data_IF_551160356976
#
_entry.id   IF_551160356976
#
_cell.length_a   1.000
_cell.length_b   1.000
_cell.length_c   1.000
_cell.angle_alpha   90.00
_cell.angle_beta   90.00
_cell.angle_gamma   90.00
#
_symmetry.space_group_name_H-M   'P 1'
#
loop_
_entity.id
_entity.type
_entity.pdbx_description
1 polymer ?
#
# COMPACT_ATOMS: atom_id res chain seq x y z
N UNK A 1 -12.17 -33.81 15.23
CA UNK A 1 -11.67 -32.83 17.11
C UNK A 1 -10.90 -31.75 16.33
N UNK A 2 -11.30 -30.65 16.72
CA UNK A 2 -10.51 -29.10 16.12
C UNK A 2 -9.38 -29.30 17.29
N UNK A 3 -8.19 -29.19 17.26
CA UNK A 3 -6.97 -28.61 17.86
C UNK A 3 -6.93 -27.33 17.95
N UNK A 4 -6.95 -26.77 18.77
CA UNK A 4 -6.75 -25.14 19.18
C UNK A 4 -5.16 -25.10 20.01
N UNK A 5 -4.37 -23.71 19.66
CA UNK A 5 -3.40 -23.69 20.48
C UNK A 5 -3.90 -22.81 21.60
N UNK A 6 -2.98 -22.60 22.87
CA UNK A 6 -3.07 -22.24 23.80
C UNK A 6 -3.59 -20.47 23.52
N UNK A 7 -3.06 -19.97 22.89
CA UNK A 7 -3.02 -18.54 22.12
C UNK A 7 -4.82 -18.25 22.05
N UNK A 8 -4.92 -19.21 20.44
CA UNK A 8 -5.78 -19.05 19.97
C UNK A 8 -7.45 -19.40 21.08
N UNK A 9 -7.30 -20.52 21.74
CA UNK A 9 -8.25 -20.95 22.92
C UNK A 9 -8.60 -19.77 24.08
N UNK A 10 -7.63 -19.36 24.52
CA UNK A 10 -7.71 -17.97 25.40
C UNK A 10 -8.83 -16.78 24.50
N UNK A 11 -8.26 -16.67 23.13
CA UNK A 11 -8.93 -15.26 22.65
C UNK A 11 -10.32 -15.64 22.51
N UNK A 12 -10.76 -17.11 22.16
CA UNK A 12 -12.06 -17.55 22.10
C UNK A 12 -12.92 -17.33 23.37
N UNK A 13 -12.04 -17.54 24.53
CA UNK A 13 -12.67 -17.60 25.62
C UNK A 13 -12.85 -16.63 26.14
N UNK A 14 -11.87 -15.18 26.24
CA UNK A 14 -11.49 -14.13 27.02
C UNK A 14 -12.10 -12.60 25.97
N UNK A 15 -11.92 -12.97 24.78
CA UNK A 15 -12.59 -11.67 23.62
C UNK A 15 -13.54 -12.12 23.03
N UNK A 16 -13.84 -13.39 22.61
CA UNK A 16 -14.97 -13.98 21.77
C UNK A 16 -16.03 -13.94 22.15
N UNK A 17 -15.91 -14.71 24.08
CA UNK A 17 -16.57 -15.23 24.56
C UNK A 17 -17.64 -16.74 23.86
N UNK A 18 -16.61 -17.07 23.35
CA UNK A 18 -17.44 -18.32 22.68
C UNK A 18 -17.09 -19.46 22.34
N UNK A 19 -15.77 -19.89 23.94
CA UNK A 19 -15.48 -21.33 24.38
C UNK A 19 -16.03 -21.17 25.42
N UNK A 20 -15.83 -22.65 26.19
CA UNK A 20 -15.91 -22.74 27.88
C UNK A 20 -14.88 -23.70 27.71
N UNK A 21 -13.90 -23.90 28.75
CA UNK A 21 -12.78 -24.60 28.97
C UNK A 21 -13.45 -25.74 30.83
N UNK A 22 -12.49 -26.61 30.01
CA UNK A 22 -12.77 -27.85 31.17
C UNK A 22 -11.39 -28.51 31.39
N UNK A 23 -11.00 -28.98 32.52
CA UNK A 23 -10.09 -29.61 33.27
C UNK A 23 -10.55 -31.06 33.37
N UNK A 24 -10.54 -32.30 32.75
CA UNK A 24 -11.45 -33.04 33.06
C UNK A 24 -13.00 -32.45 33.12
N UNK A 25 -13.59 -33.37 34.14
CA UNK A 25 -15.02 -32.65 34.18
C UNK A 25 -15.09 -31.48 34.70
N UNK A 26 -14.68 -30.71 35.24
CA UNK A 26 -14.47 -29.72 35.69
C UNK A 26 -14.41 -28.07 35.13
N UNK A 27 -15.31 -27.23 34.87
CA UNK A 27 -15.40 -26.39 34.02
C UNK A 27 -14.24 -25.40 34.64
N UNK A 28 -13.87 -24.65 33.93
CA UNK A 28 -12.22 -23.20 34.79
C UNK A 28 -13.04 -22.10 34.28
N UNK A 29 -13.24 -21.14 34.90
CA UNK A 29 -13.30 -19.66 35.14
C UNK A 29 -12.19 -19.22 33.64
N UNK A 30 -12.38 -18.13 33.09
CA UNK A 30 -11.18 -17.49 32.51
C UNK A 30 -10.32 -16.85 32.94
N UNK A 31 -10.31 -16.66 34.39
CA UNK A 31 -8.78 -16.22 35.17
C UNK A 31 -7.96 -17.82 35.66
N UNK A 32 -8.98 -18.83 36.08
CA UNK A 32 -8.15 -20.04 35.79
C UNK A 32 -7.44 -20.33 34.63
N UNK A 33 -8.46 -20.41 33.92
CA UNK A 33 -7.50 -20.78 32.24
C UNK A 33 -6.72 -20.03 32.29
N UNK A 34 -6.36 -18.50 32.23
CA UNK A 34 -5.61 -17.97 31.64
C UNK A 34 -4.39 -18.11 32.65
N UNK A 35 -4.13 -17.74 34.18
CA UNK A 35 -3.71 -18.86 35.27
C UNK A 35 -2.69 -20.07 34.83
N UNK A 36 -3.69 -21.46 34.27
CA UNK A 36 -3.20 -22.10 33.74
C UNK A 36 -2.16 -22.15 32.28
N UNK A 37 -2.56 -21.16 31.62
CA UNK A 37 -1.26 -21.10 30.29
C UNK A 37 -0.37 -20.22 30.36
N UNK A 38 -0.18 -19.25 31.61
CA UNK A 38 0.85 -18.91 32.20
C UNK A 38 1.93 -20.01 33.07
N UNK A 39 1.10 -20.76 33.37
CA UNK A 39 1.89 -21.86 34.01
C UNK A 39 2.58 -22.73 33.29
N UNK A 40 1.77 -23.12 32.09
CA UNK A 40 1.86 -24.01 31.09
C UNK A 40 3.28 -23.84 30.43
N UNK A 41 3.61 -22.55 30.05
CA UNK A 41 4.66 -21.83 29.01
C UNK A 41 5.15 -20.60 29.71
N UNK A 42 6.20 -20.82 30.26
CA UNK A 42 7.08 -18.94 30.56
C UNK A 42 7.02 -18.15 29.18
N UNK A 43 6.92 -18.61 28.39
CA UNK A 43 7.02 -17.71 26.87
C UNK A 43 5.12 -16.84 26.91
N UNK A 44 4.89 -17.78 27.38
CA UNK A 44 2.99 -17.97 26.39
C UNK A 44 2.38 -16.15 27.34
N UNK A 45 3.06 -15.31 27.85
CA UNK A 45 2.63 -14.18 27.34
C UNK A 45 2.96 -13.27 26.67
N UNK A 46 4.18 -13.93 26.25
CA UNK A 46 4.84 -12.59 25.22
C UNK A 46 3.67 -12.97 23.84
N UNK A 47 4.10 -14.56 23.56
CA UNK A 47 3.36 -14.98 22.44
C UNK A 47 1.55 -14.68 22.52
N UNK A 48 1.17 -14.53 22.90
CA UNK A 48 -0.49 -14.32 23.67
C UNK A 48 -0.75 -12.75 23.43
N UNK A 49 0.68 -11.97 23.65
CA UNK A 49 0.59 -10.28 23.49
C UNK A 49 0.42 -10.33 22.21
N UNK A 50 1.68 -10.99 21.17
CA UNK A 50 1.61 -10.54 20.03
C UNK A 50 0.52 -11.33 19.17
N UNK A 51 -0.37 -11.90 19.94
CA UNK A 51 -1.26 -13.01 19.02
C UNK A 51 -2.78 -11.92 18.42
N UNK A 52 -2.92 -11.53 20.03
CA UNK A 52 -3.24 -10.50 20.48
C UNK A 52 -3.34 -9.00 19.66
N UNK A 53 -2.08 -8.55 19.27
CA UNK A 53 -1.76 -7.49 18.42
C UNK A 53 -2.28 -7.98 17.37
N UNK A 54 -1.70 -8.79 16.51
CA UNK A 54 -2.33 -9.07 14.93
C UNK A 54 -3.89 -9.41 14.96
N UNK A 55 -4.52 -10.23 15.38
CA UNK A 55 -5.91 -10.51 15.43
C UNK A 55 -6.56 -9.21 15.47
N UNK A 56 -6.21 -7.96 16.75
CA UNK A 56 -6.77 -6.89 16.90
C UNK A 56 -7.10 -5.70 15.16
N UNK A 57 -6.21 -6.52 14.49
CA UNK A 57 -5.77 -5.36 13.50
C UNK A 57 -6.30 -6.55 12.11
N UNK A 58 -7.09 -7.76 12.18
CA UNK A 58 -8.09 -7.88 11.41
C UNK A 58 -7.20 -9.14 10.73
N UNK A 59 -5.36 -9.23 11.34
CA UNK A 59 -4.72 -10.28 10.56
C UNK A 59 -5.57 -12.04 11.38
N UNK A 60 -5.00 -12.73 10.58
CA UNK A 60 -5.29 -14.51 10.85
C UNK A 60 -4.13 -14.87 11.51
N UNK A 61 -3.53 -15.52 12.28
CA UNK A 61 -2.63 -15.72 13.03
C UNK A 61 -2.75 -17.42 13.13
N UNK A 62 -1.67 -18.06 12.44
CA UNK A 62 -1.30 -19.09 12.45
C UNK A 62 0.10 -19.85 13.00
N UNK A 63 -0.01 -21.11 13.49
CA UNK A 63 1.67 -21.27 13.67
C UNK A 63 2.47 -21.64 12.63
N UNK A 64 3.71 -20.92 12.72
CA UNK A 64 4.60 -21.08 11.91
C UNK A 64 5.92 -22.01 11.73
N UNK A 65 4.81 -23.12 12.25
CA UNK A 65 6.61 -24.31 13.12
C UNK A 65 7.28 -25.13 11.23
N UNK A 66 5.99 -24.68 10.08
CA UNK A 66 6.26 -25.10 8.85
C UNK A 66 7.67 -24.34 8.45
N UNK A 67 7.77 -23.25 8.96
CA UNK A 67 8.56 -22.40 8.36
C UNK A 67 9.94 -21.84 9.81
N UNK A 68 9.79 -22.46 10.50
CA UNK A 68 10.43 -22.55 11.96
C UNK A 68 10.43 -20.96 12.32
N UNK A 69 9.16 -20.26 12.53
CA UNK A 69 9.21 -19.13 13.42
C UNK A 69 7.45 -19.52 14.27
N UNK A 70 7.08 -18.20 15.10
CA UNK A 70 6.56 -18.75 16.06
C UNK A 70 4.75 -18.57 15.53
N UNK A 71 4.52 -17.71 14.48
CA UNK A 71 3.63 -17.68 13.52
C UNK A 71 3.84 -17.16 12.33
N UNK A 72 2.54 -17.20 11.80
CA UNK A 72 2.68 -16.74 10.09
C UNK A 72 1.46 -16.12 9.95
N UNK A 73 1.13 -14.98 9.60
CA UNK A 73 -0.17 -14.23 9.26
C UNK A 73 -0.43 -14.25 8.06
N UNK A 74 -1.78 -14.07 7.97
CA UNK A 74 -2.51 -13.82 6.89
C UNK A 74 -3.52 -12.66 6.49
N UNK A 75 -3.73 -12.04 5.68
CA UNK A 75 -4.88 -10.56 5.68
C UNK A 75 -6.09 -11.53 5.27
N UNK A 76 -5.94 -12.48 5.19
CA UNK A 76 -7.51 -12.70 5.31
C UNK A 76 -7.11 -14.60 5.42
N UNK A 77 -8.86 -15.03 5.17
CA UNK A 77 -8.56 -16.77 5.34
C UNK A 77 -7.83 -17.13 4.53
N UNK A 78 -7.07 -18.59 5.06
CA UNK A 78 -5.74 -19.07 4.64
C UNK A 78 -6.11 -19.94 3.28
N UNK A 79 -7.63 -20.68 3.36
CA UNK A 79 -8.02 -20.99 1.86
C UNK A 79 -7.96 -19.95 0.85
N UNK A 80 -7.79 -18.43 0.96
CA UNK A 80 -8.06 -17.78 -0.18
C UNK A 80 -6.60 -16.99 -0.08
N UNK A 81 -5.75 -16.63 0.81
CA UNK A 81 -4.70 -15.90 0.43
C UNK A 81 -3.33 -16.87 0.87
N UNK A 82 -2.03 -16.12 0.57
CA UNK A 82 -1.25 -16.44 1.09
C UNK A 82 -0.40 -15.93 2.45
N UNK A 83 -0.04 -16.41 3.01
CA UNK A 83 0.09 -15.80 4.28
C UNK A 83 1.57 -14.49 3.95
N UNK A 84 1.28 -13.50 4.57
CA UNK A 84 1.99 -12.43 3.64
C UNK A 84 3.43 -12.25 4.32
N UNK A 85 3.52 -11.93 6.38
CA UNK A 85 4.58 -12.54 7.33
C UNK A 85 5.03 -13.79 7.95
N UNK A 86 5.63 -14.02 8.33
CA UNK A 86 6.61 -15.12 8.98
C UNK A 86 6.71 -14.01 10.33
N UNK A 87 6.50 -14.43 11.32
CA UNK A 87 6.65 -13.20 13.49
C UNK A 87 7.55 -14.31 13.51
N UNK A 88 8.55 -13.95 14.03
CA UNK A 88 9.14 -14.40 15.49
C UNK A 88 9.05 -13.35 16.53
N UNK A 89 9.13 -13.96 17.33
CA UNK A 89 8.65 -13.55 19.04
C UNK A 89 10.22 -13.42 19.51
N UNK A 90 10.13 -11.50 19.94
CA UNK A 90 11.41 -11.80 20.98
C UNK A 90 11.17 -11.24 22.31
N UNK A 91 10.83 -12.15 23.27
CA UNK A 91 10.60 -11.68 24.53
C UNK A 91 11.58 -10.41 25.43
N UNK A 92 11.06 -9.22 25.62
CA UNK A 92 11.70 -8.37 26.47
C UNK A 92 12.71 -7.75 25.42
N UNK A 93 12.34 -7.72 24.33
CA UNK A 93 13.00 -6.69 23.31
C UNK A 93 12.40 -5.42 22.98
N UNK A 94 13.44 -4.10 23.05
CA UNK A 94 12.39 -3.09 23.07
C UNK A 94 12.89 -2.72 21.13
N UNK A 95 13.58 -3.61 20.48
CA UNK A 95 13.37 -3.18 18.96
C UNK A 95 14.41 -2.22 18.21
N UNK A 96 15.62 -1.81 19.79
CA UNK A 96 16.62 -1.62 19.55
C UNK A 96 17.84 -1.61 19.75
N UNK A 97 18.85 -1.29 19.12
CA UNK A 97 20.13 -1.33 19.46
C UNK A 97 20.75 -2.47 20.11
N UNK A 98 20.53 -3.74 19.77
CA UNK A 98 20.70 -5.34 19.69
C UNK A 98 20.34 -6.22 19.06
N UNK A 99 20.60 -7.20 17.85
CA UNK A 99 19.80 -8.45 17.31
C UNK A 99 19.47 -9.27 18.35
N UNK A 100 18.43 -9.90 18.88
CA UNK A 100 17.70 -10.62 20.31
C UNK A 100 18.32 -12.04 19.56
N UNK A 101 18.82 -12.60 18.43
CA UNK A 101 19.00 -13.71 18.24
C UNK A 101 20.60 -13.81 17.60
N UNK A 102 21.00 -14.93 17.53
CA UNK A 102 22.46 -15.03 16.58
C UNK A 102 22.62 -15.11 15.45
N UNK A 103 23.65 -14.50 15.05
CA UNK A 103 23.79 -14.30 13.51
C UNK A 103 23.16 -15.57 12.27
N UNK A 104 23.41 -16.35 13.07
CA UNK A 104 23.31 -17.83 12.48
C UNK A 104 21.28 -17.97 12.22
N UNK A 105 20.99 -17.49 13.50
CA UNK A 105 19.04 -17.75 13.26
C UNK A 105 18.71 -16.71 12.38
N UNK A 106 19.00 -15.06 12.56
CA UNK A 106 18.97 -13.95 11.30
C UNK A 106 19.39 -14.63 9.88
N UNK A 107 20.46 -15.35 9.79
CA UNK A 107 20.74 -15.75 8.47
C UNK A 107 19.84 -16.64 8.29
N UNK A 108 19.59 -17.82 9.19
CA UNK A 108 18.33 -19.20 8.35
C UNK A 108 16.94 -18.35 8.28
N UNK A 109 16.26 -17.40 8.79
CA UNK A 109 15.29 -17.31 8.52
C UNK A 109 14.98 -16.37 8.15
N UNK A 110 16.05 -15.44 6.85
CA UNK A 110 16.67 -14.90 5.85
C UNK A 110 16.46 -15.66 5.02
N UNK A 111 17.08 -16.59 4.81
CA UNK A 111 17.41 -17.86 3.76
C UNK A 111 15.74 -18.07 3.07
N UNK A 112 15.05 -18.82 4.61
CA UNK A 112 13.88 -19.37 4.55
C UNK A 112 12.76 -18.30 3.95
N UNK A 113 12.53 -17.47 4.48
CA UNK A 113 11.80 -15.94 3.87
C UNK A 113 12.04 -15.96 2.73
N UNK A 114 13.27 -15.65 1.79
CA UNK A 114 13.47 -15.18 0.63
C UNK A 114 13.10 -16.93 -0.28
N UNK A 115 13.24 -17.56 0.26
CA UNK A 115 12.64 -19.18 -0.27
C UNK A 115 11.33 -19.23 -0.53
N UNK A 116 10.32 -18.65 0.31
CA UNK A 116 8.67 -18.52 0.58
C UNK A 116 8.13 -17.36 0.32
N UNK A 117 9.18 -16.00 -0.64
CA UNK A 117 9.03 -14.89 -0.62
C UNK A 117 7.81 -14.51 0.18
N UNK A 118 8.22 -14.26 1.45
CA UNK A 118 7.63 -13.59 2.73
C UNK A 118 8.67 -13.24 3.36
N UNK A 119 7.71 -11.51 4.34
CA UNK A 119 8.80 -10.80 4.97
C UNK A 119 9.23 -11.51 6.23
N UNK A 120 10.05 -11.15 7.26
CA UNK A 120 10.53 -11.55 8.42
C UNK A 120 9.54 -9.94 9.45
N UNK A 121 9.50 -10.88 10.57
CA UNK A 121 8.98 -9.73 11.43
C UNK A 121 9.31 -10.26 12.56
N UNK A 122 10.61 -9.21 13.10
CA UNK A 122 10.70 -9.62 15.02
C UNK A 122 9.83 -8.77 15.41
N UNK A 123 8.68 -9.34 16.68
CA UNK A 123 8.14 -8.76 17.16
C UNK A 123 8.92 -8.89 18.94
N UNK A 124 9.11 -7.91 18.75
CA UNK A 124 9.58 -7.35 20.18
C UNK A 124 8.69 -7.19 21.18
N UNK A 125 8.28 -7.79 22.40
CA UNK A 125 7.67 -7.51 23.61
C UNK A 125 8.43 -6.80 25.09
N UNK A 126 7.90 -5.71 25.26
CA UNK A 126 9.07 -4.86 26.33
C UNK A 126 7.82 -4.70 27.58
N UNK A 127 8.45 -4.56 28.62
CA UNK A 127 7.53 -4.39 29.72
C UNK A 127 6.59 -5.18 30.28
N UNK A 128 6.40 -6.59 30.28
CA UNK A 128 6.26 -7.62 30.73
C UNK A 128 6.62 -8.19 32.14
N UNK A 129 7.53 -7.05 32.87
CA UNK A 129 8.50 -7.43 33.67
C UNK A 129 7.42 -7.45 35.15
N UNK A 130 7.24 -8.46 35.61
CA UNK A 130 6.62 -8.72 36.76
C UNK A 130 5.82 -9.90 37.42
N UNK A 131 4.96 -9.92 38.55
CA UNK A 131 4.16 -11.02 38.89
C UNK A 131 3.10 -11.44 37.58
N UNK A 132 3.51 -11.94 36.55
CA UNK A 132 2.68 -12.66 35.26
C UNK A 132 1.08 -12.66 36.07
N UNK A 133 1.28 -13.35 37.23
CA UNK A 133 -0.61 -13.93 37.62
C UNK A 133 -1.58 -13.16 37.93
N UNK A 134 -0.97 -11.68 37.97
CA UNK A 134 -1.47 -10.32 38.15
C UNK A 134 -1.86 -9.89 36.49
N UNK A 135 -0.84 -9.83 36.02
CA UNK A 135 -1.30 -9.38 34.25
C UNK A 135 -3.23 -9.79 34.46
N UNK A 136 -3.47 -8.52 33.76
CA UNK A 136 -5.00 -8.49 33.47
C UNK A 136 -5.31 -8.61 32.05
N UNK A 137 -6.29 -9.08 31.12
CA UNK A 137 -6.49 -9.08 29.52
C UNK A 137 -6.17 -7.26 29.36
N UNK A 138 -6.54 -6.31 30.20
CA UNK A 138 -6.62 -4.32 29.85
C UNK A 138 -5.31 -4.38 29.48
N UNK A 139 -4.17 -5.30 30.51
CA UNK A 139 -2.94 -4.74 30.19
C UNK A 139 -1.82 -5.47 29.40
N UNK A 140 -1.86 -6.84 28.49
CA UNK A 140 -1.72 -7.18 27.64
C UNK A 140 -2.36 -6.20 26.25
N UNK A 141 -3.66 -6.03 26.55
CA UNK A 141 -3.68 -5.33 25.47
C UNK A 141 -3.27 -3.70 25.17
N UNK A 142 -3.07 -3.02 26.29
CA UNK A 142 -2.27 -1.92 26.25
C UNK A 142 -0.61 -2.32 26.04
N UNK A 143 -0.11 -3.76 26.15
CA UNK A 143 1.04 -3.86 25.82
C UNK A 143 1.58 -3.20 24.48
N UNK A 144 2.49 -2.81 24.18
CA UNK A 144 2.93 -2.13 23.41
C UNK A 144 4.03 -3.60 22.58
N UNK A 145 3.55 -3.39 21.22
CA UNK A 145 4.21 -4.84 20.87
C UNK A 145 4.98 -4.36 19.58
N UNK A 146 6.36 -3.83 19.39
CA UNK A 146 7.43 -4.04 18.65
C UNK A 146 7.36 -4.48 17.72
N UNK A 147 7.34 -3.95 16.55
CA UNK A 147 7.32 -4.86 15.29
C UNK A 147 8.84 -4.18 14.31
N UNK A 148 9.95 -5.28 13.87
CA UNK A 148 10.99 -4.72 12.88
C UNK A 148 10.65 -5.78 12.05
N UNK A 149 11.30 -5.27 10.85
CA UNK A 149 11.44 -6.25 9.66
C UNK A 149 12.78 -6.46 9.33
N UNK A 150 12.86 -7.94 9.70
CA UNK A 150 14.14 -8.42 9.42
C UNK A 150 14.14 -8.43 7.49
N UNK A 151 15.09 -7.87 7.31
CA UNK A 151 15.20 -7.57 5.75
C UNK A 151 17.26 -7.77 5.58
N UNK A 152 17.72 -8.76 4.40
CA UNK A 152 18.42 -9.01 3.84
C UNK A 152 19.32 -7.86 3.21
N UNK A 153 20.46 -7.46 4.10
CA UNK A 153 20.77 -5.79 3.73
C UNK A 153 22.27 -7.05 2.84
N UNK A 154 22.23 -5.99 1.34
CA UNK A 154 23.06 -6.33 0.47
C UNK A 154 24.43 -4.91 0.54
N UNK A 155 25.39 -5.56 1.16
CA UNK A 155 26.64 -4.86 1.06
C UNK A 155 26.85 -3.82 -0.24
N UNK A 156 26.71 -2.53 -0.44
CA UNK A 156 27.17 -1.23 -0.97
C UNK A 156 28.63 -1.41 -0.42
N UNK A 157 29.70 -1.24 -1.29
CA UNK A 157 31.01 -0.68 -1.45
C UNK A 157 31.02 0.22 -1.50
N UNK A 158 31.99 0.97 -0.38
CA UNK A 158 31.93 1.79 -0.95
C UNK A 158 33.48 2.59 -2.22
N UNK A 159 32.67 3.87 -2.48
CA UNK A 159 33.61 3.93 -4.07
C UNK A 159 33.28 5.55 -3.99
N UNK A 160 34.66 6.30 -4.04
CA UNK A 160 34.50 7.58 -4.30
C UNK A 160 34.12 8.28 -5.65
N UNK A 161 33.49 9.16 -5.47
CA UNK A 161 32.88 10.33 -6.26
C UNK A 161 32.87 10.33 -7.96
N UNK A 162 34.05 9.93 -8.53
CA UNK A 162 34.37 10.15 -9.85
C UNK A 162 34.47 8.71 -10.80
N UNK A 163 33.78 7.50 -10.05
CA UNK A 163 33.46 6.35 -11.00
C UNK A 163 31.96 5.80 -11.66
N UNK A 164 31.18 6.70 -10.43
CA UNK A 164 29.92 6.51 -10.56
C UNK A 164 28.99 6.86 -11.73
N UNK A 165 29.37 8.14 -12.28
CA UNK A 165 29.02 8.62 -13.49
C UNK A 165 29.37 7.31 -15.03
N UNK A 166 30.74 6.84 -14.60
CA UNK A 166 30.99 5.33 -15.45
C UNK A 166 30.25 4.03 -15.04
N UNK A 167 29.66 3.48 -14.34
CA UNK A 167 29.13 2.32 -13.85
C UNK A 167 27.69 2.61 -14.21
N UNK A 168 26.73 3.73 -13.46
CA UNK A 168 25.38 3.41 -14.19
C UNK A 168 25.64 3.71 -15.37
N UNK A 169 25.79 4.00 -16.47
CA UNK A 169 26.09 3.28 -17.93
C UNK A 169 25.89 1.75 -18.21
N UNK A 170 25.98 0.86 -17.09
CA UNK A 170 26.53 -0.47 -16.77
C UNK A 170 26.11 -1.44 -16.36
N UNK A 171 25.12 -1.09 -15.21
CA UNK A 171 23.83 -1.93 -14.83
C UNK A 171 22.46 -2.35 -15.85
N UNK A 172 22.00 -2.69 -16.60
CA UNK A 172 21.45 -2.52 -17.67
C UNK A 172 20.01 -3.33 -16.43
N UNK A 173 19.13 -2.11 -16.21
CA UNK A 173 17.78 -3.08 -15.36
C UNK A 173 17.42 -3.45 -16.34
N UNK A 174 16.56 -4.55 -15.80
CA UNK A 174 15.61 -6.18 -16.46
C UNK A 174 14.51 -5.35 -17.24
N UNK A 175 13.97 -4.31 -16.89
CA UNK A 175 12.70 -3.52 -16.85
C UNK A 175 12.63 -2.38 -16.18
N UNK A 176 11.98 -1.19 -17.29
CA UNK A 176 11.81 -0.05 -16.57
C UNK A 176 10.35 0.12 -16.93
N UNK A 177 9.55 -0.99 -17.14
CA UNK A 177 8.02 -0.77 -16.72
C UNK A 177 7.47 -1.23 -15.25
N UNK A 178 7.33 0.09 -14.23
CA UNK A 178 7.28 -0.69 -12.81
C UNK A 178 5.56 0.08 -12.52
N UNK A 179 4.88 -1.28 -11.83
CA UNK A 179 3.39 -1.10 -11.56
C UNK A 179 3.58 -1.01 -10.08
N UNK A 180 3.16 -0.25 -8.96
CA UNK A 180 3.10 0.78 -7.93
C UNK A 180 2.03 0.80 -7.23
N UNK A 181 1.75 0.36 -6.42
CA UNK A 181 0.56 0.42 -5.27
C UNK A 181 1.05 1.09 -4.23
N UNK A 182 0.67 2.01 -3.50
CA UNK A 182 0.99 2.03 -2.31
C UNK A 182 -0.34 2.79 -1.31
N UNK A 183 -0.51 1.56 -0.25
CA UNK A 183 -1.91 1.67 0.59
C UNK A 183 -2.05 2.73 1.58
N UNK A 184 -2.91 4.07 1.42
CA UNK A 184 -2.78 5.29 2.25
C UNK A 184 -3.66 5.12 3.25
N UNK A 185 -4.62 4.28 3.49
CA UNK A 185 -5.63 3.92 4.50
C UNK A 185 -4.62 3.38 5.77
N UNK A 186 -4.44 4.28 6.60
CA UNK A 186 -4.28 4.03 8.05
C UNK A 186 -2.58 4.18 7.96
N UNK A 187 -2.11 4.93 7.05
CA UNK A 187 -0.86 5.53 7.04
C UNK A 187 -0.68 6.80 7.89
N UNK A 188 -0.33 6.90 8.98
CA UNK A 188 -0.26 7.42 9.73
C UNK A 188 1.38 8.07 10.37
N UNK A 189 2.06 8.41 9.59
CA UNK A 189 3.25 8.95 10.12
C UNK A 189 3.49 9.94 11.01
N UNK A 190 4.56 9.79 11.95
CA UNK A 190 4.72 10.56 13.28
C UNK A 190 5.05 11.82 12.67
N UNK A 191 5.01 13.20 13.42
CA UNK A 191 5.48 14.10 12.70
C UNK A 191 6.98 14.54 12.10
N UNK A 192 8.16 13.92 13.19
CA UNK A 192 9.40 14.08 12.26
C UNK A 192 9.24 13.19 11.19
N UNK A 193 8.37 12.05 10.72
CA UNK A 193 8.64 11.24 9.30
C UNK A 193 7.68 12.28 8.59
N UNK A 194 6.54 13.15 8.59
CA UNK A 194 6.12 13.93 8.04
C UNK A 194 6.92 14.89 7.42
N UNK A 195 7.19 15.47 8.46
CA UNK A 195 8.48 17.15 8.16
C UNK A 195 9.68 16.13 7.44
N UNK A 196 10.34 14.83 7.61
CA UNK A 196 11.68 14.17 6.40
C UNK A 196 10.84 14.14 4.99
N UNK A 197 9.62 13.72 5.01
CA UNK A 197 9.31 13.50 3.59
C UNK A 197 8.86 14.56 3.28
N UNK A 198 8.09 15.94 3.56
CA UNK A 198 8.40 17.27 3.12
C UNK A 198 9.38 17.41 2.17
N UNK A 199 10.43 17.60 3.34
CA UNK A 199 12.26 17.88 3.13
C UNK A 199 12.31 17.27 1.91
N UNK A 200 11.88 16.14 1.85
CA UNK A 200 12.67 14.98 0.52
C UNK A 200 11.78 15.00 -1.02
N UNK A 201 10.69 16.41 -0.92
CA UNK A 201 10.02 16.69 -1.87
C UNK A 201 10.56 17.80 -2.58
N UNK A 202 10.47 18.25 -3.84
CA UNK A 202 10.65 19.35 -4.46
C UNK A 202 10.17 20.90 -3.99
N UNK A 203 10.20 21.70 -4.19
CA UNK A 203 9.61 22.88 -3.65
C UNK A 203 8.35 23.36 -4.23
N UNK A 204 8.73 23.18 -5.42
CA UNK A 204 7.82 23.32 -6.33
C UNK A 204 6.10 22.67 -6.43
N UNK A 205 6.65 21.29 -5.90
CA UNK A 205 5.63 20.70 -5.65
C UNK A 205 4.68 21.08 -4.11
N UNK A 206 5.14 21.80 -3.25
CA UNK A 206 4.72 22.21 -2.23
C UNK A 206 3.72 23.01 -2.12
N UNK A 207 3.46 24.01 -2.89
CA UNK A 207 2.03 24.63 -3.27
C UNK A 207 1.31 24.21 -3.58
N UNK A 208 1.22 23.20 -4.47
CA UNK A 208 0.38 22.08 -4.65
C UNK A 208 -0.37 21.48 -3.20
N UNK A 209 0.75 21.13 -2.90
CA UNK A 209 -0.20 20.12 -1.75
C UNK A 209 -0.46 20.77 -1.02
N UNK A 210 -0.36 22.25 -0.42
CA UNK A 210 -0.53 23.15 0.59
C UNK A 210 -1.92 23.86 -0.02
N UNK A 211 -2.64 23.57 -0.78
CA UNK A 211 -3.92 23.61 -1.69
C UNK A 211 -4.57 22.78 -1.37
N UNK A 212 -4.46 21.49 -1.08
CA UNK A 212 -5.06 20.80 -0.78
C UNK A 212 -5.90 20.86 0.54
N UNK A 213 -7.44 21.25 1.09
CA UNK A 213 -8.42 20.80 1.92
C UNK A 213 -8.13 19.49 2.97
N UNK A 214 -8.51 18.12 2.31
CA UNK A 214 -8.32 17.14 2.48
C UNK A 214 -7.25 16.39 2.91
N UNK A 215 -7.37 15.81 4.41
CA UNK A 215 -5.90 15.30 4.60
C UNK A 215 -5.40 14.15 3.91
N UNK A 216 -6.54 13.28 3.40
CA UNK A 216 -6.34 12.21 2.39
C UNK A 216 -5.40 12.24 1.46
N UNK A 217 -6.28 13.76 0.94
CA UNK A 217 -5.52 14.34 -0.55
C UNK A 217 -4.02 14.80 -0.48
N UNK A 218 -3.87 15.33 1.23
CA UNK A 218 -2.38 15.76 1.39
C UNK A 218 -1.59 14.76 1.21
N UNK A 219 -1.83 13.82 1.64
CA UNK A 219 -0.95 12.10 2.12
C UNK A 219 -1.00 11.67 0.76
N UNK A 220 -1.45 11.46 -0.10
CA UNK A 220 -1.85 11.06 -1.50
C UNK A 220 -0.97 11.80 -2.30
N UNK A 221 -0.97 13.19 -2.41
CA UNK A 221 -0.09 13.84 -2.97
C UNK A 221 1.26 13.89 -2.23
N UNK A 222 1.56 14.01 -1.20
CA UNK A 222 2.87 13.95 -0.26
C UNK A 222 3.64 12.34 -1.21
N UNK A 223 2.88 11.21 -0.71
CA UNK A 223 3.01 10.06 -1.19
C UNK A 223 3.34 9.62 -2.43
N UNK A 224 2.56 10.38 -3.33
CA UNK A 224 2.55 10.37 -5.04
C UNK A 224 4.31 10.80 -5.55
N UNK A 225 4.53 12.07 -5.13
CA UNK A 225 5.69 12.79 -5.27
C UNK A 225 6.86 12.39 -4.64
N UNK A 226 6.99 11.20 -3.54
CA UNK A 226 8.44 10.12 -3.14
C UNK A 226 8.00 9.52 -4.19
N UNK A 227 6.73 8.24 -4.30
CA UNK A 227 6.73 7.54 -4.82
C UNK A 227 7.07 7.89 -6.63
N UNK A 228 7.11 9.02 -7.52
CA UNK A 228 7.12 9.28 -8.30
C UNK A 228 8.95 9.83 -8.34
N UNK A 229 9.70 10.36 -8.10
CA UNK A 229 11.31 10.17 -7.46
C UNK A 229 11.60 9.06 -7.34
N UNK A 230 11.27 8.30 -6.09
CA UNK A 230 11.91 6.75 -6.28
C UNK A 230 11.84 6.18 -7.82
N UNK A 231 10.57 5.93 -8.14
CA UNK A 231 10.28 5.70 -9.61
C UNK A 231 11.37 5.67 -10.72
N UNK A 232 11.95 7.61 -10.72
CA UNK A 232 12.11 7.88 -11.61
C UNK A 232 14.04 7.26 -11.63
N UNK A 233 14.48 7.62 -10.25
CA UNK A 233 15.43 7.26 -9.95
C UNK A 233 16.09 5.86 -10.37
N UNK A 234 15.14 4.62 -10.18
CA UNK A 234 15.01 3.54 -10.37
C UNK A 234 15.35 3.25 -11.73
N UNK A 235 14.26 3.87 -12.66
CA UNK A 235 14.58 4.11 -13.81
C UNK A 235 15.37 4.27 -14.97
N UNK A 236 16.02 5.16 -14.46
CA UNK A 236 17.28 6.84 -14.76
C UNK A 236 18.24 6.54 -14.34
N UNK A 237 18.55 6.02 -13.23
CA UNK A 237 20.09 5.53 -12.43
C UNK A 237 20.30 7.40 -11.70
N UNK A 238 19.24 7.77 -11.90
CA UNK A 238 19.60 9.53 -10.81
C UNK A 238 19.43 9.54 -10.29
N UNK A 239 20.30 10.68 -9.36
CA UNK A 239 20.27 10.28 -8.02
C UNK A 239 19.05 11.01 -7.32
N UNK A 240 18.68 10.87 -5.98
CA UNK A 240 17.62 12.14 -5.22
C UNK A 240 17.52 13.44 -5.77
N UNK A 241 18.33 13.99 -5.90
CA UNK A 241 18.91 15.50 -5.87
C UNK A 241 18.87 15.60 -7.16
N UNK A 242 19.43 15.13 -7.88
CA UNK A 242 19.45 15.16 -9.52
C UNK A 242 18.57 15.07 -10.10
N UNK A 243 17.23 14.71 -9.78
CA UNK A 243 15.75 14.73 -10.28
C UNK A 243 14.93 16.00 -10.36
N UNK A 244 15.05 16.63 -11.46
CA UNK A 244 13.81 17.67 -11.60
C UNK A 244 12.69 17.09 -12.26
N UNK A 245 11.69 17.90 -11.27
CA UNK A 245 10.44 17.70 -12.12
C UNK A 245 9.91 18.85 -12.77
N UNK A 246 9.11 18.76 -13.81
CA UNK A 246 8.16 20.19 -14.65
C UNK A 246 7.25 19.45 -14.65
N UNK A 247 6.12 20.14 -14.90
CA UNK A 247 4.97 20.05 -15.63
C UNK A 247 4.70 20.46 -16.70
N UNK A 248 3.90 19.96 -17.61
CA UNK A 248 3.33 20.28 -18.92
C UNK A 248 2.31 21.23 -18.61
N UNK A 249 1.94 21.59 -19.81
CA UNK A 249 0.88 23.19 -19.79
C UNK A 249 -0.53 22.90 -18.96
N UNK A 250 -0.74 20.93 -19.25
CA UNK A 250 -2.03 20.33 -18.43
C UNK A 250 -1.80 19.80 -17.07
N UNK A 251 -0.50 20.24 -16.75
CA UNK A 251 -0.27 19.77 -15.07
C UNK A 251 0.48 18.56 -14.90
N UNK A 252 0.26 18.18 -16.24
CA UNK A 252 1.05 16.38 -15.98
C UNK A 252 2.34 16.32 -15.27
N UNK A 253 2.72 15.73 -14.26
CA UNK A 253 4.40 16.33 -14.16
C UNK A 253 5.09 15.21 -14.91
N UNK A 254 6.38 15.68 -15.13
CA UNK A 254 7.25 15.21 -16.51
C UNK A 254 8.89 15.40 -15.90
N UNK A 255 10.13 14.60 -16.34
CA UNK A 255 11.04 14.64 -16.13
C UNK A 255 11.46 16.11 -16.98
N UNK A 256 12.40 16.95 -16.01
CA UNK A 256 12.77 17.93 -17.02
C UNK A 256 13.83 17.75 -18.27
N UNK A 257 13.65 18.88 -19.21
CA UNK A 257 13.43 18.43 -20.67
C UNK A 257 15.05 18.41 -20.83
N UNK A 258 15.77 19.35 -19.69
CA UNK A 258 17.44 19.28 -19.81
C UNK A 258 18.13 18.11 -19.30
N UNK A 259 17.52 17.21 -18.60
CA UNK A 259 17.72 15.80 -18.57
C UNK A 259 17.88 14.87 -19.29
N UNK A 260 18.74 14.45 -20.55
CA UNK A 260 18.62 14.04 -21.52
C UNK A 260 18.99 12.01 -21.41
N UNK A 261 17.82 11.38 -21.45
CA UNK A 261 18.27 9.80 -21.77
C UNK A 261 18.26 9.49 -23.09
N UNK A 262 19.30 8.57 -22.75
CA UNK A 262 19.20 7.48 -24.18
C UNK A 262 17.90 6.77 -24.46
N UNK A 263 16.75 7.04 -24.05
CA UNK A 263 15.71 6.04 -24.17
C UNK A 263 14.40 6.73 -23.93
N UNK A 264 13.06 6.46 -24.31
CA UNK A 264 11.78 6.80 -23.96
C UNK A 264 11.62 6.71 -22.57
N UNK A 265 11.15 7.42 -21.52
CA UNK A 265 10.99 7.19 -20.53
C UNK A 265 9.69 8.04 -20.04
N UNK A 266 8.46 7.71 -19.88
CA UNK A 266 7.54 7.85 -19.26
C UNK A 266 6.82 7.95 -17.95
N UNK A 267 5.92 8.46 -17.40
CA UNK A 267 5.52 8.00 -15.95
C UNK A 267 4.01 8.33 -15.96
N UNK A 268 3.23 7.98 -14.98
CA UNK A 268 2.14 8.38 -14.51
C UNK A 268 1.99 8.04 -13.20
N UNK A 269 1.01 8.86 -12.62
CA UNK A 269 0.45 8.54 -11.07
C UNK A 269 -0.99 8.78 -10.75
N UNK A 270 -2.20 8.19 -10.24
CA UNK A 270 -3.34 8.33 -10.04
C UNK A 270 -3.28 7.74 -8.82
N UNK A 271 -4.40 8.44 -7.95
CA UNK A 271 -4.77 7.98 -6.58
C UNK A 271 -6.37 8.05 -6.49
N UNK A 272 -7.27 7.30 -5.73
CA UNK A 272 -8.46 7.58 -5.77
C UNK A 272 -8.86 6.61 -4.27
N UNK A 273 -9.58 6.67 -3.28
CA UNK A 273 -9.68 5.88 -2.35
C UNK A 273 -8.94 5.47 -0.82
N UNK A 274 -8.73 4.67 -1.13
CA UNK A 274 -7.00 3.83 -0.29
C UNK A 274 -5.93 3.52 -1.27
N UNK A 275 -5.95 3.70 -2.13
CA UNK A 275 -4.35 4.01 -2.99
C UNK A 275 -4.13 5.10 -3.58
N UNK A 276 -2.75 5.34 -3.97
CA UNK A 276 -1.97 6.00 -4.69
C UNK A 276 -1.29 4.96 -5.51
N UNK A 277 -1.73 4.95 -6.96
CA UNK A 277 -0.50 4.06 -7.53
C UNK A 277 0.10 4.89 -8.80
N UNK A 278 1.54 4.31 -9.34
CA UNK A 278 2.50 4.74 -9.90
C UNK A 278 2.79 3.55 -11.46
N UNK A 279 2.77 4.43 -12.36
CA UNK A 279 3.35 3.20 -13.64
C UNK A 279 4.53 3.69 -14.42
N UNK A 280 5.74 3.19 -14.80
CA UNK A 280 6.32 4.10 -15.85
C UNK A 280 6.48 3.06 -16.93
N UNK A 281 6.77 3.82 -18.07
CA UNK A 281 6.88 2.68 -19.55
C UNK A 281 8.28 3.39 -19.72
N UNK A 282 8.59 2.32 -21.02
CA UNK A 282 9.33 2.72 -21.92
C UNK A 282 9.48 3.12 -22.86
N UNK A 283 8.34 4.13 -23.16
CA UNK A 283 7.82 4.19 -24.30
C UNK A 283 7.45 6.04 -24.15
N UNK A 284 6.80 6.36 -25.23
CA UNK A 284 6.96 7.95 -25.16
C UNK A 284 5.87 8.62 -24.41
N UNK A 285 4.85 7.84 -24.15
CA UNK A 285 3.30 7.79 -23.14
C UNK A 285 3.43 7.02 -22.20
N UNK A 286 2.88 7.19 -21.04
CA UNK A 286 2.45 6.56 -20.09
C UNK A 286 1.21 6.94 -19.39
N UNK A 287 -0.14 6.40 -18.94
CA UNK A 287 -1.45 7.09 -18.13
C UNK A 287 -1.60 5.53 -17.54
N UNK A 288 -2.34 6.12 -16.15
CA UNK A 288 -2.45 5.23 -15.08
C UNK A 288 -3.66 6.14 -14.35
N UNK A 289 -4.92 5.02 -14.44
CA UNK A 289 -5.95 5.36 -13.43
C UNK A 289 -6.19 4.36 -12.43
N UNK A 290 -6.81 4.87 -11.09
CA UNK A 290 -6.99 3.98 -10.13
C UNK A 290 -8.60 4.24 -9.72
N UNK A 291 -9.25 3.47 -9.53
CA UNK A 291 -10.79 3.93 -9.05
C UNK A 291 -11.53 2.82 -7.95
N UNK A 292 -11.85 3.58 -6.75
CA UNK A 292 -12.16 3.29 -6.01
C UNK A 292 -14.10 2.81 -6.31
N UNK A 293 -14.35 1.13 -6.01
CA UNK A 293 -15.80 1.09 -6.39
C UNK A 293 -16.86 1.18 -5.31
N UNK A 294 -17.54 2.52 -5.60
CA UNK A 294 -18.20 2.79 -4.09
C UNK A 294 -19.44 3.51 -4.76
N UNK A 295 -20.76 2.45 -4.12
CA UNK A 295 -21.74 3.47 -4.55
C UNK A 295 -21.65 4.88 -4.54
N UNK A 296 -22.41 5.70 -5.31
CA UNK A 296 -22.34 7.40 -5.12
C UNK A 296 -22.89 7.66 -4.09
N UNK A 297 -22.16 8.79 -3.44
CA UNK A 297 -22.42 9.27 -1.75
C UNK A 297 -23.68 10.17 -2.38
N UNK A 298 -24.13 10.56 -3.01
CA UNK A 298 -25.27 11.39 -3.68
C UNK A 298 -26.34 10.90 -3.15
N UNK A 299 -27.71 11.60 -2.62
CA UNK A 299 -28.78 11.17 -2.57
C UNK A 299 -29.71 10.72 -3.57
N UNK A 300 -29.39 9.88 -4.62
CA UNK A 300 -29.56 8.98 -5.57
C UNK A 300 -29.82 7.99 -5.75
N UNK A 301 -29.98 6.77 -6.13
CA UNK A 301 -30.04 5.59 -6.86
C UNK A 301 -29.43 5.24 -7.74
N UNK A 302 -28.37 4.34 -7.84
CA UNK A 302 -27.98 3.77 -9.26
C UNK A 302 -28.22 4.13 -10.65
N UNK A 303 -29.63 3.91 -10.86
CA UNK A 303 -30.27 4.50 -12.20
C UNK A 303 -30.22 5.39 -12.60
N UNK A 304 -30.81 6.73 -11.69
CA UNK A 304 -29.91 8.36 -11.73
C UNK A 304 -28.68 8.19 -11.67
N UNK A 305 -28.07 7.49 -11.32
CA UNK A 305 -27.04 8.13 -11.18
C UNK A 305 -26.14 7.45 -12.55
N UNK A 306 -26.80 6.61 -13.56
CA UNK A 306 -25.76 5.94 -14.69
C UNK A 306 -26.47 6.93 -15.61
N UNK A 307 -28.20 7.32 -15.34
CA UNK A 307 -28.78 8.37 -16.42
C UNK A 307 -27.41 9.52 -16.25
N UNK A 308 -27.93 9.98 -15.09
CA UNK A 308 -26.89 11.49 -15.46
C UNK A 308 -25.23 11.11 -15.78
N UNK A 309 -24.79 10.14 -15.77
CA UNK A 309 -23.47 10.01 -16.47
C UNK A 309 -23.25 9.31 -17.55
N UNK A 310 -24.51 8.64 -18.12
CA UNK A 310 -24.73 8.29 -19.41
C UNK A 310 -23.23 9.54 -20.76
N UNK A 311 -23.85 10.57 -20.72
CA UNK A 311 -23.13 11.39 -21.44
C UNK A 311 -21.97 10.83 -21.67
N UNK A 312 -21.05 10.37 -20.64
CA UNK A 312 -19.13 10.17 -20.94
C UNK A 312 -19.28 8.76 -21.53
N UNK A 313 -20.08 7.90 -21.75
CA UNK A 313 -19.77 6.23 -22.54
C UNK A 313 -20.78 6.62 -23.74
N UNK A 314 -19.88 5.81 -24.83
CA UNK A 314 -20.40 5.49 -26.03
C UNK A 314 -22.03 4.49 -25.47
N UNK A 315 -22.88 4.48 -26.37
CA UNK A 315 -24.09 4.24 -26.43
C UNK A 315 -24.01 2.50 -25.97
N UNK A 316 -23.15 2.19 -26.80
CA UNK A 316 -22.79 0.62 -26.44
C UNK A 316 -22.26 0.24 -25.04
N UNK A 317 -21.07 0.89 -24.48
CA UNK A 317 -20.65 0.71 -23.16
C UNK A 317 -21.65 1.29 -22.27
N UNK A 318 -22.92 2.20 -22.66
CA UNK A 318 -24.08 2.47 -21.61
C UNK A 318 -24.99 0.92 -21.75
N UNK A 319 -25.01 0.85 -22.90
CA UNK A 319 -26.21 -0.56 -23.00
C UNK A 319 -25.14 -1.78 -22.80
N UNK A 320 -24.23 -2.12 -21.95
CA UNK A 320 -23.56 -3.33 -22.05
C UNK A 320 -23.77 -2.96 -20.39
N UNK A 321 -23.47 -1.47 -19.49
CA UNK A 321 -23.53 -1.62 -18.15
C UNK A 321 -25.13 -1.77 -17.94
N UNK A 322 -26.46 -1.45 -18.42
CA UNK A 322 -28.15 -1.70 -18.33
C UNK A 322 -27.85 -3.42 -18.38
N UNK A 323 -27.38 -3.91 -18.89
CA UNK A 323 -27.24 -5.41 -19.75
C UNK A 323 -27.01 -6.22 -17.87
N UNK A 324 -26.54 -5.83 -16.94
CA UNK A 324 -25.60 -6.04 -16.23
C UNK A 324 -26.92 -6.73 -15.26
N UNK A 325 -26.66 -7.82 -14.31
CA UNK A 325 -27.92 -8.06 -13.51
C UNK A 325 -27.67 -7.79 -11.88
N UNK A 326 -26.95 -7.62 -11.74
CA UNK A 326 -26.40 -7.17 -10.33
C UNK A 326 -25.73 -5.58 -10.22
N UNK A 327 -26.06 -4.99 -9.00
CA UNK A 327 -25.52 -3.53 -9.25
C UNK A 327 -24.20 -3.28 -8.65
N UNK A 328 -23.65 -4.51 -8.45
CA UNK A 328 -22.28 -4.66 -8.21
C UNK A 328 -21.28 -5.04 -9.44
N UNK A 329 -21.92 -5.47 -10.80
CA UNK A 329 -21.59 -5.87 -12.09
C UNK A 329 -21.51 -4.11 -12.67
N UNK A 330 -22.90 -3.77 -12.41
CA UNK A 330 -22.84 -2.51 -12.78
C UNK A 330 -21.81 -1.68 -12.52
N UNK A 331 -22.01 -1.49 -11.39
CA UNK A 331 -20.74 -0.61 -10.58
C UNK A 331 -18.78 -1.05 -10.99
N UNK A 332 -19.09 -2.38 -10.92
CA UNK A 332 -17.88 -3.10 -11.50
C UNK A 332 -17.48 -2.12 -12.73
N UNK A 333 -18.37 -2.84 -13.56
CA UNK A 333 -18.13 -2.38 -15.30
C UNK A 333 -17.78 -1.08 -15.15
N UNK A 334 -19.13 0.29 -14.96
CA UNK A 334 -19.00 1.40 -14.65
C UNK A 334 -17.77 1.75 -14.00
N UNK A 335 -16.87 1.79 -13.78
CA UNK A 335 -15.56 2.07 -12.96
C UNK A 335 -14.44 1.43 -13.39
N UNK A 336 -14.52 0.51 -14.26
CA UNK A 336 -13.55 -0.11 -15.42
C UNK A 336 -13.47 0.37 -16.54
N UNK A 337 -14.76 1.17 -17.28
CA UNK A 337 -14.46 2.05 -18.41
C UNK A 337 -14.35 3.35 -17.47
N UNK A 338 -14.68 4.11 -16.77
CA UNK A 338 -13.76 4.80 -16.34
C UNK A 338 -12.49 5.16 -16.29
N UNK A 339 -11.84 4.13 -15.68
CA UNK A 339 -10.51 3.99 -15.29
C UNK A 339 -9.74 3.76 -16.89
N UNK A 340 -10.58 3.10 -17.78
CA UNK A 340 -9.61 3.03 -19.11
C UNK A 340 -9.62 4.56 -19.87
N UNK A 341 -10.68 4.75 -19.43
CA UNK A 341 -10.65 6.60 -20.20
C UNK A 341 -9.89 7.54 -19.44
N UNK A 342 -9.96 7.65 -18.53
CA UNK A 342 -8.62 8.20 -17.63
C UNK A 342 -7.59 8.00 -17.91
N UNK A 343 -7.24 6.23 -17.83
CA UNK A 343 -5.81 6.17 -18.15
C UNK A 343 -5.22 6.54 -19.36
N UNK A 344 -6.25 6.43 -20.38
CA UNK A 344 -5.94 6.83 -22.00
C UNK A 344 -5.51 8.53 -22.22
N UNK A 345 -6.79 9.11 -21.27
CA UNK A 345 -6.70 10.93 -21.12
C UNK A 345 -5.35 11.26 -20.12
N UNK A 346 -4.61 10.41 -19.43
CA UNK A 346 -3.34 10.82 -18.99
C UNK A 346 -2.26 10.72 -19.39
N UNK A 347 -2.66 9.54 -20.41
CA UNK A 347 -1.47 8.67 -21.10
C UNK A 347 -1.50 10.12 -22.24
N UNK A 348 -1.96 10.41 -22.97
CA UNK A 348 -1.65 11.23 -24.27
C UNK A 348 -1.82 13.51 -23.76
N UNK A 349 -2.09 13.20 -22.38
CA UNK A 349 -1.86 14.47 -21.49
C UNK A 349 -2.93 15.22 -22.00
N UNK A 350 -4.38 15.26 -22.53
CA UNK A 350 -5.47 16.24 -22.98
C UNK A 350 -6.49 16.88 -21.92
N UNK A 351 -6.14 15.95 -20.55
CA UNK A 351 -7.34 15.58 -19.61
C UNK A 351 -8.90 15.88 -20.35
N UNK A 352 -9.98 15.87 -19.33
CA UNK A 352 -10.78 15.34 -19.46
C UNK A 352 -12.08 16.49 -20.62
N UNK A 353 -11.28 17.21 -21.59
CA UNK A 353 -11.38 18.37 -22.66
C UNK A 353 -12.10 18.00 -23.80
N UNK A 354 -11.73 16.29 -24.16
CA UNK A 354 -12.87 15.61 -24.92
C UNK A 354 -14.10 15.51 -24.88
N UNK A 355 -14.60 14.81 -25.80
CA UNK A 355 -15.76 14.51 -25.87
C UNK A 355 -15.51 12.67 -24.98
N UNK A 356 -15.95 12.76 -24.04
CA UNK A 356 -15.93 11.00 -23.90
C UNK A 356 -17.02 9.97 -24.08
N UNK A 357 -17.68 10.15 -24.71
CA UNK A 357 -18.91 9.41 -25.77
C UNK A 357 -18.39 8.75 -26.96
N UNK A 358 -16.88 9.79 -27.22
CA UNK A 358 -16.55 9.18 -28.68
C UNK A 358 -15.71 8.23 -28.68
N UNK A 359 -15.03 8.19 -27.05
CA UNK A 359 -13.87 6.89 -27.05
C UNK A 359 -15.38 5.22 -26.69
N UNK A 360 -14.44 4.43 -27.41
CA UNK A 360 -15.46 2.90 -27.24
C UNK A 360 -14.37 1.76 -26.91
N UNK A 361 -14.32 1.40 -26.21
CA UNK A 361 -13.50 0.14 -25.15
C UNK A 361 -14.28 -1.37 -25.46
N UNK A 362 -13.49 -1.87 -26.09
CA UNK A 362 -13.83 -3.31 -25.99
C UNK A 362 -13.15 -3.93 -25.74
N UNK A 363 -13.04 -5.24 -24.31
CA UNK A 363 -12.25 -6.55 -24.20
C UNK A 363 -12.58 -7.98 -24.15
N UNK A 364 -12.71 -8.87 -23.70
CA UNK A 364 -12.79 -10.34 -23.88
C UNK A 364 -13.67 -10.13 -22.73
N UNK A 365 -13.60 -10.34 -21.97
CA UNK A 365 -14.97 -10.68 -20.96
C UNK A 365 -15.31 -9.17 -19.95
N UNK A 366 -16.56 -8.91 -19.81
CA UNK A 366 -17.53 -8.07 -19.13
C UNK A 366 -16.96 -8.41 -17.63
N UNK A 367 -16.47 -9.21 -17.04
CA UNK A 367 -15.96 -9.27 -15.56
C UNK A 367 -14.42 -9.31 -15.49
N UNK A 368 -13.73 -8.96 -14.83
CA UNK A 368 -12.77 -9.03 -14.46
C UNK A 368 -12.13 -9.42 -13.20
N UNK A 369 -12.36 -11.08 -12.62
CA UNK A 369 -12.11 -11.26 -11.38
C UNK A 369 -10.94 -10.49 -10.25
N UNK A 370 -10.75 -10.33 -9.58
CA UNK A 370 -9.68 -9.92 -8.49
C UNK A 370 -8.80 -11.09 -8.59
N UNK A 371 -7.21 -10.82 -8.86
CA UNK A 371 -6.05 -11.21 -9.26
C UNK A 371 -6.05 -11.88 -10.47
N UNK A 372 -7.17 -11.60 -11.84
CA UNK A 372 -6.98 -11.68 -12.92
C UNK A 372 -6.07 -10.72 -13.44
N UNK A 373 -5.76 -10.54 -14.99
CA UNK A 373 -5.32 -9.34 -15.94
C UNK A 373 -6.45 -9.28 -16.99
N UNK A 374 -6.70 -8.41 -17.68
CA UNK A 374 -7.03 -7.98 -19.03
C UNK A 374 -5.73 -7.36 -19.87
N UNK A 375 -5.30 -7.60 -21.09
CA UNK A 375 -4.72 -6.80 -21.53
C UNK A 375 -4.93 -7.27 -23.23
N UNK A 376 -6.27 -7.15 -23.44
CA UNK A 376 -6.92 -7.66 -25.04
C UNK A 376 -7.57 -6.24 -25.26
N UNK A 377 -7.84 -5.68 -24.22
CA UNK A 377 -8.49 -4.57 -24.92
C UNK A 377 -8.13 -3.43 -25.63
N UNK A 378 -9.16 -2.96 -26.69
CA UNK A 378 -8.85 -2.25 -27.13
C UNK A 378 -9.86 -0.80 -27.24
N UNK A 379 -9.11 0.38 -28.08
CA UNK A 379 -9.87 1.31 -28.21
C UNK A 379 -10.12 2.09 -29.75
N UNK A 380 -11.22 2.01 -29.85
CA UNK A 380 -11.26 3.15 -31.10
C UNK A 380 -11.76 4.36 -30.04
N UNK A 381 -11.74 6.08 -30.75
CA UNK A 381 -11.99 7.26 -30.54
C UNK A 381 -11.95 7.79 -31.82
N UNK A 382 -13.20 8.38 -32.03
CA UNK A 382 -13.65 9.36 -33.47
C UNK A 382 -13.76 8.24 -34.15
N UNK A 383 -14.21 6.84 -34.32
CA UNK A 383 -14.30 5.97 -35.28
C UNK A 383 -12.90 5.28 -35.66
N UNK A 384 -12.20 6.09 -35.48
CA UNK A 384 -10.61 5.77 -35.31
C UNK A 384 -9.49 4.94 -34.80
N UNK A 385 -9.60 3.21 -34.84
CA UNK A 385 -9.03 2.37 -33.79
C UNK A 385 -7.66 2.73 -33.70
N UNK A 386 -7.39 2.82 -32.17
CA UNK A 386 -6.14 3.39 -31.78
C UNK A 386 -5.67 1.97 -31.77
N UNK A 387 -4.85 1.20 -32.34
CA UNK A 387 -4.13 0.19 -32.20
C UNK A 387 -2.89 0.21 -31.48
N UNK A 388 -2.04 1.55 -31.62
CA UNK A 388 -1.45 1.41 -31.27
C UNK A 388 -0.89 1.34 -29.50
N UNK A 389 -2.03 1.77 -28.98
CA UNK A 389 -2.65 1.32 -27.38
C UNK A 389 -2.33 0.04 -26.92
N UNK A 390 -1.73 0.46 -25.95
CA UNK A 390 -1.66 -1.53 -25.19
C UNK A 390 -2.47 -1.10 -23.45
N UNK A 391 -3.40 -1.51 -22.79
CA UNK A 391 -4.06 -1.14 -21.52
C UNK A 391 -4.17 -2.44 -20.85
N UNK A 392 -3.45 -2.38 -19.44
CA UNK A 392 -3.31 -3.34 -18.73
C UNK A 392 -4.11 -2.97 -17.67
N UNK A 393 -5.58 -3.93 -17.61
CA UNK A 393 -6.76 -3.53 -16.09
C UNK A 393 -6.37 -5.14 -15.17
N UNK A 394 -6.52 -4.24 -14.28
CA UNK A 394 -6.96 -5.63 -12.90
C UNK A 394 -7.51 -4.69 -11.86
N UNK A 395 -7.74 -5.53 -10.42
CA UNK A 395 -7.94 -5.11 -9.39
C UNK A 395 -7.13 -5.38 -8.54
N UNK A 396 -6.79 -4.40 -7.66
CA UNK A 396 -5.35 -4.16 -6.93
C UNK A 396 -6.47 -5.01 -5.29
N UNK A 397 -7.84 -4.88 -5.21
CA UNK A 397 -8.77 -5.30 -4.37
C UNK A 397 -9.79 -5.46 -4.46
N UNK A 398 -10.78 -6.23 -4.14
CA UNK A 398 -12.31 -6.34 -4.21
C UNK A 398 -13.16 -5.04 -4.61
N UNK A 399 -12.59 -3.70 -4.28
CA UNK A 399 -12.76 -2.27 -3.93
C UNK A 399 -12.22 -1.42 -4.93
N UNK A 400 -10.82 -2.00 -5.72
CA UNK A 400 -10.08 -0.89 -6.19
C UNK A 400 -10.16 -1.40 -8.07
N UNK A 401 -10.33 -1.02 -8.84
CA UNK A 401 -9.74 -0.63 -10.33
C UNK A 401 -8.35 -0.49 -10.61
N UNK A 402 -7.96 -0.69 -11.53
CA UNK A 402 -6.81 -0.20 -11.95
C UNK A 402 -6.30 -0.36 -13.42
N UNK A 403 -6.17 0.42 -14.26
CA UNK A 403 -5.89 0.72 -15.47
C UNK A 403 -4.65 1.52 -15.71
N UNK A 404 -3.86 0.98 -16.94
CA UNK A 404 -2.41 1.59 -17.26
C UNK A 404 -2.69 1.10 -18.72
N UNK A 405 -2.43 2.79 -19.31
CA UNK A 405 -2.19 2.81 -20.66
C UNK A 405 -1.17 3.30 -21.25
N UNK A 406 -0.53 2.33 -22.05
CA UNK A 406 0.64 2.46 -22.79
C UNK A 406 0.87 2.70 -24.37
N UNK A 407 2.11 2.78 -25.19
CA UNK A 407 2.68 2.77 -26.63
C UNK A 407 3.05 1.86 -26.91
N UNK A 408 2.61 0.45 -27.35
CA UNK A 408 3.42 -0.85 -27.71
C UNK A 408 4.51 -0.57 -29.04
N UNK A 409 4.57 0.61 -29.57
CA UNK A 409 5.27 0.66 -30.61
C UNK A 409 6.93 1.04 -30.63
N UNK A 410 7.21 0.97 -29.44
CA UNK A 410 8.56 1.10 -28.79
C UNK A 410 9.37 0.26 -27.33
N UNK A 411 8.85 -0.37 -26.93
CA UNK A 411 9.25 -1.50 -25.63
C UNK A 411 10.47 -1.96 -25.79
N UNK A 412 11.49 -0.96 -25.49
CA UNK A 412 12.82 -1.61 -25.86
C UNK A 412 13.22 -3.32 -25.47
N UNK A 413 14.28 -3.72 -26.15
CA UNK A 413 14.46 -5.15 -26.04
C UNK A 413 14.40 -5.43 -24.57
N UNK A 414 14.37 -4.91 -23.73
CA UNK A 414 14.60 -5.21 -22.00
C UNK A 414 13.21 -5.25 -21.58
N UNK A 415 12.52 -4.71 -22.17
CA UNK A 415 10.95 -4.84 -22.09
C UNK A 415 10.39 -5.99 -22.82
N UNK A 416 11.06 -6.56 -23.95
CA UNK A 416 10.24 -7.56 -24.46
C UNK A 416 9.46 -9.01 -23.97
N UNK A 417 10.40 -9.16 -22.41
CA UNK A 417 9.91 -10.22 -21.71
C UNK A 417 8.65 -9.84 -20.74
N UNK A 418 7.89 -8.38 -21.30
CA UNK A 418 6.47 -8.57 -20.61
C UNK A 418 5.53 -8.15 -22.05
N UNK A 419 6.15 -8.37 -22.51
CA UNK A 419 4.95 -7.70 -24.23
C UNK A 419 3.81 -8.97 -24.29
N UNK A 420 2.89 -8.75 -24.27
CA UNK A 420 1.66 -9.35 -24.54
C UNK A 420 1.92 -9.77 -22.80
N UNK A 421 2.05 -9.64 -21.68
CA UNK A 421 1.93 -9.98 -20.42
C UNK A 421 1.51 -9.07 -19.70
N UNK A 422 0.69 -9.27 -18.74
CA UNK A 422 0.13 -8.09 -17.49
C UNK A 422 1.47 -7.57 -16.79
N UNK A 423 1.78 -6.55 -16.13
CA UNK A 423 2.60 -6.65 -14.91
C UNK A 423 2.16 -6.10 -13.98
N UNK A 424 1.99 -7.45 -13.03
CA UNK A 424 1.07 -6.81 -11.65
C UNK A 424 1.90 -5.72 -11.02
N UNK A 425 0.46 -5.27 -10.21
CA UNK A 425 0.92 -4.12 -8.96
C UNK A 425 1.70 -4.63 -7.95
N UNK A 426 2.67 -4.16 -7.69
CA UNK A 426 3.49 -3.77 -6.64
C UNK A 426 2.78 -3.72 -5.27
N UNK A 427 2.71 -4.12 -4.31
CA UNK A 427 2.50 -3.05 -3.34
C UNK A 427 3.85 -2.80 -2.65
N UNK A 428 4.13 -1.11 -2.29
CA UNK A 428 5.38 -0.64 -1.88
C UNK A 428 5.17 -0.08 -0.78
N UNK A 429 6.24 0.22 0.12
CA UNK A 429 5.96 1.07 1.69
C UNK A 429 6.51 1.83 1.35
N UNK A 430 6.45 3.12 2.89
CA UNK A 430 7.13 4.39 2.31
C UNK A 430 8.91 4.70 2.55
N UNK A 431 8.76 3.17 3.53
CA UNK A 431 10.32 2.86 4.20
C UNK A 431 11.35 2.82 2.76
N UNK A 432 10.57 1.92 1.48
CA UNK A 432 11.12 1.49 0.19
C UNK A 432 11.50 2.79 -0.74
N UNK A 433 10.26 3.34 -0.42
CA UNK A 433 10.12 4.51 -1.66
C UNK A 433 11.17 5.75 -0.60
N UNK A 434 11.68 5.87 0.54
CA UNK A 434 12.50 6.67 1.07
C UNK A 434 13.92 6.17 1.28
N UNK A 435 14.41 4.85 0.84
CA UNK A 435 14.99 4.54 0.95
C UNK A 435 16.74 5.12 0.36
N UNK A 436 16.77 5.57 -0.44
CA UNK A 436 17.61 6.46 -1.04
C UNK A 436 17.07 8.07 -1.17
N UNK A 437 16.42 8.53 -0.59
CA UNK A 437 16.04 10.04 -0.45
C UNK A 437 16.69 11.03 0.27
N UNK A 438 16.79 11.82 -0.17
CA UNK A 438 17.92 12.93 0.76
C UNK A 438 17.09 14.68 0.68
N UNK A 439 17.46 14.98 1.30
CA UNK A 439 16.51 16.35 1.57
C UNK A 439 16.83 16.96 0.74
N UNK A 440 15.63 18.01 0.25
CA UNK A 440 15.79 18.89 -0.99
C UNK A 440 15.84 20.39 -0.48
N UNK A 441 14.97 20.46 1.01
CA UNK A 441 14.35 21.56 1.28
C UNK A 441 14.54 21.47 2.91
N UNK A 442 13.91 22.88 3.66
CA UNK A 442 13.43 22.89 4.88
C UNK A 442 12.01 22.75 5.60
N UNK A 443 11.56 22.58 4.61
CA UNK A 443 10.37 22.54 4.96
C UNK A 443 9.74 21.19 5.52
N UNK A 444 9.26 21.83 7.00
CA UNK A 444 9.04 20.84 8.17
C UNK A 444 7.39 20.64 8.46
N UNK A 445 6.44 21.56 7.96
CA UNK A 445 5.15 21.65 8.08
C UNK A 445 4.62 22.44 6.77
N UNK A 446 3.03 21.44 6.40
CA UNK A 446 2.04 22.28 5.23
C UNK A 446 1.01 22.87 6.61
N UNK A 447 0.95 24.37 6.52
CA UNK A 447 -0.31 24.18 7.43
C UNK A 447 -1.62 23.81 6.59
N UNK A 448 -2.30 22.96 7.24
CA UNK A 448 -3.52 22.40 6.81
C UNK A 448 -4.37 23.29 7.00
N UNK A 449 -5.48 24.11 6.17
CA UNK A 449 -6.42 25.52 6.56
C UNK A 449 -7.61 24.52 6.77
N UNK A 450 -8.45 24.76 7.69
CA UNK A 450 -9.27 24.11 8.13
C UNK A 450 -9.16 22.61 8.70
N UNK A 451 -8.05 22.78 9.84
CA UNK A 451 -7.66 21.62 10.85
C UNK A 451 -8.52 22.39 11.93
N UNK A 452 -9.95 22.84 12.01
CA UNK A 452 -10.89 22.93 12.88
C UNK A 452 -10.74 21.65 13.75
N UNK A 453 -10.17 21.38 14.47
CA UNK A 453 -10.41 20.53 16.11
C UNK A 453 -11.06 21.55 16.77
N UNK A 454 -12.34 20.63 16.89
CA UNK A 454 -12.96 20.72 17.85
C UNK A 454 -11.90 20.69 19.16
N UNK A 455 -11.83 21.88 19.26
CA UNK A 455 -10.52 21.73 20.91
C UNK A 455 -11.95 21.74 22.01
N UNK A 456 -12.11 20.42 22.88
CA UNK A 456 -12.95 20.50 24.17
C UNK A 456 -12.37 21.70 24.47
N UNK A 457 -13.07 22.36 25.33
CA UNK A 457 -13.15 23.69 26.25
C UNK A 457 -12.46 22.62 26.92
N UNK A 458 -10.52 22.73 27.34
CA UNK A 458 -10.32 22.03 28.31
C UNK A 458 -10.54 22.63 29.66
N UNK A 459 -10.90 21.69 30.44
CA UNK A 459 -11.41 22.14 32.00
C UNK A 459 -10.46 23.83 32.04
N UNK A 460 -11.87 25.09 32.29
CA UNK A 460 -11.47 25.74 32.76
C UNK A 460 -10.40 25.43 34.10
N UNK A 461 -9.01 26.47 33.73
CA UNK A 461 -7.77 26.43 34.56
C UNK A 461 -8.66 26.36 36.19
N UNK A 462 -8.69 25.43 36.77
CA UNK A 462 -9.28 26.32 38.50
C UNK A 462 -7.56 25.94 39.36
N UNK A 463 -6.89 26.01 38.72
CA UNK A 463 -5.26 26.14 39.26
C UNK A 463 -5.05 27.19 39.84
N UNK A 464 -5.78 28.57 39.10
CA UNK A 464 -5.59 29.76 39.60
C UNK A 464 -6.43 30.03 40.92
N UNK A 465 -7.25 29.28 41.39
CA UNK A 465 -7.61 29.49 42.55
C UNK A 465 -7.21 28.37 43.77
N UNK A 466 -6.32 27.80 43.61
CA UNK A 466 -5.69 27.04 45.07
C UNK A 466 -4.35 27.02 45.42
N UNK A 467 -3.84 28.56 45.87
CA UNK A 467 -2.31 28.94 46.67
C UNK A 467 -2.88 30.06 46.99
N UNK A 468 -2.98 29.78 48.48
CA UNK A 468 -3.05 30.72 49.40
C UNK A 468 -4.48 30.99 50.40
N UNK A 469 -4.74 29.96 51.31
CA UNK A 469 -4.65 30.16 52.75
C UNK A 469 -5.02 28.66 53.35
#
# INVERSE_FOLDING_TARGET
LVVLYLEEALYLVIVSGCLSIANGDQLMTSSEFFSYCITSAADFVFRFAVYLHFRRRGWIVKPGLNYGVDYVVYPDAPNNVHSQFMVIIVPHWNGFHELPMTWRDAVSASRISSAVSKNVLLCGVKNLNGDFQKLTLADLEQCPVQIVCLKQWFARRPFSDKKEHKIRSKLKMPCRCLRWAFRIVNWEPSGAEWAHMLRCLQLDDLPRIRRQVFREDIRAAVAGGLMMRKAISVCTGLAWDEIKLIRSSTGKPMLDESIKLDYQFSFNLSHHGDYVILATSSSSVCGADVMKIEYPRLQMNLAEYFKMMSPQFADEEYAALNQQRTDSEKLELFYRYWCLKESYLKAIGFGIRCDLSQMHFTFSSLILPVGQFEISTKLVFDETPQNEFTFEECHLDPRHAACVCYKDDSLEAECEQHRGKCIPFQLVTMDFVLQDAVTLNDEEAIPVPGLCKAVPIGALDFSCYLVSR
#
